data_IF_924948748220
#
_entry.id   IF_924948748220
#
_cell.length_a   1.000
_cell.length_b   1.000
_cell.length_c   1.000
_cell.angle_alpha   90.00
_cell.angle_beta   90.00
_cell.angle_gamma   90.00
#
_symmetry.space_group_name_H-M   'P 1'
#
loop_
_entity.id
_entity.type
_entity.pdbx_description
1 polymer ?
#
# COMPACT_ATOMS: atom_id res chain seq x y z
N UNK A 1 -71.01 -58.33 17.12
CA UNK A 1 -69.96 -59.06 18.35
C UNK A 1 -68.61 -58.24 18.62
N UNK A 2 -69.31 -57.40 19.73
CA UNK A 2 -68.28 -58.37 21.42
C UNK A 2 -66.99 -58.24 21.39
N UNK A 3 -66.52 -57.35 21.94
CA UNK A 3 -66.05 -57.26 23.46
C UNK A 3 -65.14 -56.20 23.42
N UNK A 4 -65.13 -54.87 24.68
CA UNK A 4 -65.09 -55.08 25.60
C UNK A 4 -64.00 -55.02 26.33
N UNK A 5 -62.72 -54.27 26.91
CA UNK A 5 -62.17 -54.43 28.11
C UNK A 5 -61.03 -53.35 28.39
N UNK A 6 -60.92 -52.20 28.32
CA UNK A 6 -61.24 -51.54 30.54
C UNK A 6 -59.99 -51.91 31.22
N UNK A 7 -59.72 -50.77 31.25
CA UNK A 7 -58.43 -50.50 32.61
C UNK A 7 -56.84 -51.28 32.84
N UNK A 8 -56.23 -50.03 32.70
CA UNK A 8 -56.15 -49.54 34.58
C UNK A 8 -54.86 -48.84 34.81
N UNK A 9 -55.36 -47.42 34.93
CA UNK A 9 -54.45 -46.57 35.48
C UNK A 9 -52.93 -46.66 36.18
N UNK A 10 -52.05 -45.78 36.05
CA UNK A 10 -50.56 -45.81 36.52
C UNK A 10 -50.10 -45.04 37.00
N UNK A 11 -50.06 -43.96 37.50
CA UNK A 11 -49.74 -42.74 37.73
C UNK A 11 -48.14 -42.99 38.39
N UNK A 12 -46.95 -42.10 37.56
CA UNK A 12 -45.72 -42.61 37.08
C UNK A 12 -45.30 -40.74 37.10
N UNK A 13 -45.12 -40.35 38.35
CA UNK A 13 -44.80 -38.69 38.70
C UNK A 13 -42.99 -39.07 38.05
N UNK A 14 -42.60 -38.73 36.82
CA UNK A 14 -41.56 -38.66 36.25
C UNK A 14 -41.31 -37.62 36.46
N UNK A 15 -39.98 -37.06 37.74
CA UNK A 15 -39.31 -35.72 37.82
C UNK A 15 -38.24 -35.28 36.31
N UNK A 16 -39.08 -34.20 36.18
CA UNK A 16 -38.57 -33.03 35.08
C UNK A 16 -36.96 -32.78 35.83
N UNK A 17 -35.99 -33.62 35.41
CA UNK A 17 -34.67 -33.03 35.20
C UNK A 17 -34.23 -31.83 34.74
N UNK A 18 -34.08 -30.83 34.89
CA UNK A 18 -33.64 -29.43 34.14
C UNK A 18 -32.75 -29.97 33.96
N UNK A 19 -32.23 -29.86 32.73
CA UNK A 19 -30.97 -29.90 32.01
C UNK A 19 -30.51 -28.59 32.16
N UNK A 20 -29.79 -28.09 33.25
CA UNK A 20 -28.97 -26.61 33.05
C UNK A 20 -27.77 -26.47 31.84
N UNK A 21 -28.68 -26.21 30.92
CA UNK A 21 -27.29 -25.93 29.89
C UNK A 21 -26.09 -25.36 30.04
N UNK A 22 -25.23 -25.34 30.12
CA UNK A 22 -23.57 -24.37 30.58
C UNK A 22 -23.91 -23.34 29.63
N UNK A 23 -24.27 -22.47 30.34
CA UNK A 23 -24.13 -21.31 29.21
C UNK A 23 -21.97 -20.80 29.32
N UNK A 24 -22.17 -20.59 27.83
CA UNK A 24 -20.93 -20.45 27.24
C UNK A 24 -20.79 -19.15 27.39
N UNK A 25 -20.26 -18.59 28.55
CA UNK A 25 -19.65 -17.27 28.33
C UNK A 25 -18.64 -16.74 27.26
N UNK A 26 -18.94 -16.00 26.27
CA UNK A 26 -18.45 -15.75 24.75
C UNK A 26 -17.20 -15.15 25.37
N UNK A 27 -15.75 -16.07 25.49
CA UNK A 27 -15.00 -15.74 25.92
C UNK A 27 -14.59 -14.59 24.95
N UNK A 28 -14.22 -12.96 25.40
CA UNK A 28 -13.50 -12.45 24.54
C UNK A 28 -12.13 -12.58 24.21
N UNK A 29 -12.33 -12.99 22.98
CA UNK A 29 -10.81 -13.22 22.45
C UNK A 29 -10.83 -11.83 21.63
N UNK A 30 -10.02 -11.60 23.03
CA UNK A 30 -9.01 -10.15 22.45
C UNK A 30 -7.73 -11.02 21.24
N UNK A 31 -8.11 -10.23 20.21
CA UNK A 31 -6.96 -11.27 19.41
C UNK A 31 -5.84 -10.15 19.45
N UNK A 32 -4.57 -10.55 20.49
CA UNK A 32 -3.81 -9.63 20.87
C UNK A 32 -3.27 -9.24 18.87
N UNK A 33 -3.44 -8.44 18.40
CA UNK A 33 -2.22 -8.33 17.21
C UNK A 33 -1.16 -7.80 17.75
N UNK A 34 0.01 -8.92 18.29
CA UNK A 34 1.52 -8.73 17.99
C UNK A 34 1.52 -7.42 16.71
N UNK A 35 1.57 -6.24 17.06
CA UNK A 35 2.36 -5.11 16.07
C UNK A 35 3.89 -5.60 16.81
N UNK A 36 4.40 -5.98 15.58
CA UNK A 36 5.69 -6.63 15.80
C UNK A 36 6.09 -4.83 15.04
N UNK A 37 6.54 -3.96 16.24
CA UNK A 37 6.84 -2.99 15.84
C UNK A 37 7.95 -3.42 15.23
N UNK A 38 8.23 -3.12 14.29
CA UNK A 38 9.93 -3.36 13.40
C UNK A 38 10.60 -2.40 14.09
N UNK A 39 11.49 -2.06 15.24
CA UNK A 39 12.06 -0.91 15.45
C UNK A 39 12.82 -0.29 14.50
N UNK A 40 12.11 0.71 13.47
CA UNK A 40 12.53 1.23 12.80
C UNK A 40 13.26 2.57 13.25
N UNK A 41 15.01 1.87 12.90
CA UNK A 41 15.75 2.81 13.17
C UNK A 41 16.31 3.51 12.68
N UNK A 42 15.79 4.70 13.14
CA UNK A 42 16.40 6.24 12.63
C UNK A 42 17.85 6.81 13.13
N UNK A 43 18.52 5.84 12.71
CA UNK A 43 20.02 6.27 12.87
C UNK A 43 20.05 7.46 11.62
N UNK A 44 19.80 7.63 10.94
CA UNK A 44 20.29 8.32 9.45
C UNK A 44 18.92 9.58 9.31
N UNK A 45 19.22 11.01 9.27
CA UNK A 45 18.58 11.70 8.87
C UNK A 45 17.38 11.45 7.49
N UNK A 46 16.00 11.63 7.60
CA UNK A 46 15.32 10.96 6.54
C UNK A 46 14.71 12.34 5.87
N UNK A 47 14.69 12.07 4.25
CA UNK A 47 14.85 13.54 3.49
C UNK A 47 13.70 13.00 2.63
N UNK A 48 12.50 13.36 2.28
CA UNK A 48 11.33 13.04 1.16
C UNK A 48 11.73 13.74 -0.27
N UNK A 49 12.12 13.25 -0.87
CA UNK A 49 12.57 14.29 -2.07
C UNK A 49 11.66 13.13 -3.36
N UNK A 50 11.62 14.41 -4.30
CA UNK A 50 11.14 13.44 -5.30
C UNK A 50 10.92 14.01 -7.03
N UNK A 51 10.56 13.33 -7.89
CA UNK A 51 10.69 13.95 -9.87
C UNK A 51 9.70 14.44 -9.99
N UNK A 52 9.74 15.51 -10.70
CA UNK A 52 8.80 16.35 -11.26
C UNK A 52 9.32 16.24 -12.31
N UNK A 53 8.52 16.77 -13.47
CA UNK A 53 8.52 16.93 -14.85
C UNK A 53 7.86 16.78 -15.97
N UNK A 54 7.66 17.11 -17.25
CA UNK A 54 6.58 16.69 -18.61
C UNK A 54 6.62 15.54 -18.56
N UNK A 55 5.79 14.99 -19.39
CA UNK A 55 5.27 13.29 -19.61
C UNK A 55 6.96 12.91 -20.42
N UNK A 56 7.77 11.76 -20.65
CA UNK A 56 8.89 11.60 -21.58
C UNK A 56 9.99 12.10 -21.05
N UNK A 57 9.95 12.66 -20.51
CA UNK A 57 11.18 13.31 -19.68
C UNK A 57 12.58 12.59 -18.95
N UNK A 58 11.49 11.18 -18.71
CA UNK A 58 12.50 10.25 -17.85
C UNK A 58 12.25 10.28 -16.58
N UNK A 59 11.43 10.72 -15.62
CA UNK A 59 11.58 11.21 -14.71
C UNK A 59 11.85 9.35 -13.99
N UNK A 60 10.47 8.20 -14.19
CA UNK A 60 10.62 7.14 -13.91
C UNK A 60 12.13 6.41 -14.14
N UNK A 61 12.58 6.63 -15.61
CA UNK A 61 13.68 5.85 -15.93
C UNK A 61 14.98 6.50 -15.07
N UNK A 62 14.80 8.04 -14.61
CA UNK A 62 15.65 8.47 -13.50
C UNK A 62 15.76 7.95 -12.19
N UNK A 63 14.79 7.24 -11.76
CA UNK A 63 14.01 6.74 -10.38
C UNK A 63 14.51 5.56 -10.56
N UNK A 64 14.53 4.36 -11.89
CA UNK A 64 14.96 3.49 -11.76
C UNK A 64 16.27 3.40 -11.85
N UNK A 65 17.03 4.55 -12.61
CA UNK A 65 18.58 4.14 -12.51
C UNK A 65 19.33 4.49 -11.17
N UNK A 66 18.36 5.30 -10.56
CA UNK A 66 19.15 5.72 -9.14
C UNK A 66 19.03 4.34 -8.41
N UNK A 67 17.51 3.56 -7.92
CA UNK A 67 17.63 2.02 -7.31
C UNK A 67 18.90 1.51 -7.66
N UNK A 68 18.86 1.50 -8.93
CA UNK A 68 19.53 0.60 -9.35
C UNK A 68 21.12 0.68 -9.06
N UNK A 69 22.00 1.82 -9.34
CA UNK A 69 23.25 1.94 -8.64
C UNK A 69 23.25 1.71 -7.25
N UNK A 70 22.08 2.45 -6.59
CA UNK A 70 22.59 2.24 -4.63
C UNK A 70 22.13 0.57 -4.80
N UNK A 71 21.21 -0.31 -5.47
CA UNK A 71 20.98 -1.69 -5.28
C UNK A 71 22.52 -1.92 -5.70
N UNK A 72 23.49 -2.29 -6.53
CA UNK A 72 25.26 -2.60 -6.17
C UNK A 72 25.87 -2.19 -4.91
N UNK A 73 25.84 -1.36 -4.56
CA UNK A 73 26.44 -0.64 -3.02
C UNK A 73 25.55 -1.65 -2.04
N UNK A 74 24.06 -1.81 -2.06
CA UNK A 74 23.84 -2.99 -0.81
C UNK A 74 22.26 -1.82 -0.44
N UNK A 75 22.68 -0.28 -1.21
CA UNK A 75 22.28 0.78 0.05
C UNK A 75 20.09 0.75 -0.36
N UNK A 76 20.13 -0.23 -1.48
CA UNK A 76 18.39 -0.02 -2.06
C UNK A 76 18.32 -1.27 -2.45
N UNK A 77 16.64 -1.79 -2.71
CA UNK A 77 16.70 -2.81 -3.46
C UNK A 77 16.72 -2.39 -4.88
N UNK A 78 16.94 -2.92 -5.81
CA UNK A 78 17.35 -2.44 -7.40
C UNK A 78 15.46 -2.59 -7.69
N UNK A 79 15.39 -1.82 -8.22
CA UNK A 79 13.62 -1.78 -9.45
C UNK A 79 13.55 -1.50 -10.27
N UNK A 80 12.12 -2.58 -10.70
CA UNK A 80 11.92 -2.19 -12.55
C UNK A 80 11.34 -1.08 -12.73
N UNK A 81 11.57 -0.56 -14.43
CA UNK A 81 10.13 0.33 -14.44
C UNK A 81 8.53 -0.33 -14.34
N UNK A 82 8.78 -1.60 -14.17
CA UNK A 82 7.34 -2.15 -13.92
C UNK A 82 6.81 -2.65 -12.26
N UNK A 83 7.86 -2.15 -11.37
CA UNK A 83 7.88 -2.09 -10.19
C UNK A 83 7.09 -1.34 -9.70
N UNK A 84 8.30 -0.11 -10.34
CA UNK A 84 7.62 1.31 -9.85
C UNK A 84 5.98 1.75 -10.42
N UNK A 85 5.76 1.43 -11.70
CA UNK A 85 4.65 1.92 -12.30
C UNK A 85 3.68 0.58 -12.80
N UNK A 86 2.96 0.32 -11.20
CA UNK A 86 2.29 -1.18 -11.08
C UNK A 86 0.66 -1.26 -11.45
N UNK A 87 0.40 -0.22 -11.99
CA UNK A 87 -0.76 0.01 -11.81
C UNK A 87 -0.96 -0.45 -13.34
N UNK A 88 -2.01 -1.66 -14.22
CA UNK A 88 -2.28 -2.33 -15.15
C UNK A 88 -2.28 -1.40 -16.49
N UNK A 89 -2.81 0.11 -15.99
CA UNK A 89 -3.26 1.51 -16.84
C UNK A 89 -2.33 2.45 -17.07
N UNK A 90 -1.03 1.71 -16.52
CA UNK A 90 0.63 2.40 -16.35
C UNK A 90 1.23 1.81 -17.14
N UNK A 91 0.59 0.68 -17.38
CA UNK A 91 1.67 -0.51 -17.84
C UNK A 91 1.41 0.02 -19.24
N UNK A 92 -0.02 -0.35 -19.28
CA UNK A 92 -0.37 -0.43 -20.99
C UNK A 92 0.05 0.90 -21.72
N UNK A 93 -0.13 2.27 -20.66
CA UNK A 93 0.05 3.47 -21.31
C UNK A 93 1.49 4.12 -21.41
N UNK A 94 2.32 3.59 -20.81
CA UNK A 94 3.49 3.68 -20.39
C UNK A 94 3.91 4.96 -19.79
N UNK A 95 2.85 5.20 -18.60
CA UNK A 95 3.12 6.72 -18.38
C UNK A 95 2.69 6.20 -16.79
N UNK A 96 2.92 7.02 -15.89
CA UNK A 96 3.07 7.53 -14.47
C UNK A 96 1.56 8.33 -14.28
N UNK A 97 0.50 7.78 -13.67
CA UNK A 97 -0.49 7.52 -13.03
C UNK A 97 -0.58 8.35 -12.01
N UNK A 98 -0.51 7.00 -11.30
CA UNK A 98 -0.39 7.27 -9.63
C UNK A 98 1.15 7.75 -9.21
N UNK A 99 1.54 8.30 -8.31
CA UNK A 99 2.50 9.06 -7.38
C UNK A 99 2.93 6.92 -6.38
N UNK A 100 4.38 7.20 -6.86
CA UNK A 100 4.81 5.88 -6.86
C UNK A 100 5.88 6.49 -5.42
N UNK A 101 6.07 5.30 -4.18
CA UNK A 101 6.99 5.40 -3.36
C UNK A 101 8.17 4.25 -2.89
N UNK A 102 9.39 5.08 -3.11
CA UNK A 102 10.46 3.99 -3.11
C UNK A 102 11.44 5.01 -1.95
N UNK A 103 12.24 3.42 -1.20
CA UNK A 103 12.94 4.50 -0.30
C UNK A 103 14.41 3.54 -0.77
N UNK A 104 15.15 4.49 -0.35
CA UNK A 104 16.67 4.34 -0.52
C UNK A 104 17.23 4.73 0.56
N UNK A 105 18.95 3.98 0.71
CA UNK A 105 19.59 5.00 1.58
C UNK A 105 21.13 5.37 0.73
N UNK A 106 21.28 6.26 1.49
CA UNK A 106 23.50 6.71 1.60
C UNK A 106 23.86 6.42 2.86
N UNK A 107 25.41 6.63 2.57
CA UNK A 107 25.80 6.47 4.36
C UNK A 107 25.19 7.59 4.53
N UNK A 108 24.96 8.92 4.61
CA UNK A 108 24.53 9.76 5.83
C UNK A 108 23.29 10.17 5.67
N UNK A 109 22.41 9.61 4.90
CA UNK A 109 20.81 9.51 5.12
C UNK A 109 20.57 8.83 4.44
N UNK A 110 18.74 8.67 4.40
CA UNK A 110 17.63 8.01 4.34
C UNK A 110 16.75 8.73 3.34
N UNK A 111 16.41 8.46 2.50
CA UNK A 111 15.73 8.82 1.67
C UNK A 111 14.18 7.82 0.84
N UNK A 112 13.16 9.26 1.39
CA UNK A 112 11.58 8.52 0.61
C UNK A 112 11.34 9.78 -0.46
N UNK A 113 11.54 8.59 -1.66
CA UNK A 113 11.48 9.13 -3.09
C UNK A 113 10.07 8.72 -3.84
N UNK A 114 9.62 10.18 -4.67
CA UNK A 114 8.08 10.08 -4.46
C UNK A 114 8.37 10.23 -6.44
N UNK A 115 7.89 9.29 -7.16
CA UNK A 115 8.09 9.68 -8.47
C UNK A 115 6.57 10.25 -8.69
N UNK A 116 6.47 11.13 -9.43
CA UNK A 116 5.41 12.06 -9.80
C UNK A 116 5.12 11.94 -11.29
N UNK A 117 3.43 11.56 -11.63
CA UNK A 117 2.54 11.73 -12.50
C UNK A 117 3.60 13.19 -13.11
N UNK A 118 3.51 13.01 -14.79
CA UNK A 118 3.77 14.00 -15.60
C UNK A 118 2.56 14.70 -16.52
N UNK A 119 1.40 14.14 -16.95
CA UNK A 119 0.75 14.22 -17.53
C UNK A 119 -0.30 15.08 -17.04
N UNK A 120 -1.13 16.33 -17.61
CA UNK A 120 -1.97 17.42 -17.12
C UNK A 120 -3.13 16.51 -16.52
N UNK A 121 -3.52 15.92 -17.28
CA UNK A 121 -4.82 14.90 -16.59
C UNK A 121 -4.41 14.59 -14.85
N UNK A 122 -3.83 14.09 -14.83
CA UNK A 122 -2.97 13.88 -13.07
C UNK A 122 -2.22 14.72 -12.41
N UNK A 123 -2.25 15.86 -12.98
CA UNK A 123 -1.92 17.23 -12.00
C UNK A 123 -2.52 17.32 -10.26
N UNK A 124 -3.55 16.21 -10.23
CA UNK A 124 -4.40 16.48 -8.65
C UNK A 124 -3.22 15.29 -8.07
N UNK A 125 -2.78 14.53 -8.80
CA UNK A 125 -1.69 13.30 -8.09
C UNK A 125 -0.56 13.82 -7.63
N UNK A 126 -0.05 15.03 -8.89
CA UNK A 126 1.07 15.29 -8.60
C UNK A 126 1.45 16.00 -7.73
N UNK A 127 0.42 17.03 -7.93
CA UNK A 127 0.20 18.15 -6.44
C UNK A 127 0.12 17.29 -5.13
N UNK A 128 -0.82 15.71 -5.17
CA UNK A 128 -0.56 15.04 -3.79
C UNK A 128 0.75 14.65 -3.18
N UNK A 129 1.43 14.56 -4.32
CA UNK A 129 3.07 13.84 -4.20
C UNK A 129 3.66 14.77 -3.86
N UNK A 130 4.16 15.99 -4.23
CA UNK A 130 4.48 17.20 -4.48
C UNK A 130 4.66 17.67 -2.76
N UNK A 131 3.31 18.04 -2.37
CA UNK A 131 3.23 18.45 -1.04
C UNK A 131 3.74 17.90 -0.17
N UNK A 132 4.05 16.17 -0.21
CA UNK A 132 5.04 15.15 0.73
C UNK A 132 6.67 15.18 0.43
N UNK A 133 7.06 16.44 -0.02
CA UNK A 133 8.63 16.23 -0.50
C UNK A 133 9.23 17.60 0.03
N UNK A 134 10.32 17.25 0.55
CA UNK A 134 11.12 18.24 1.54
C UNK A 134 12.01 19.18 0.10
N UNK A 135 11.99 18.53 -0.92
CA UNK A 135 12.71 18.53 -1.94
C UNK A 135 12.40 17.88 -3.22
N UNK A 136 12.35 18.57 -4.61
CA UNK A 136 11.82 18.55 -5.72
C UNK A 136 13.52 18.34 -6.77
N UNK A 137 13.27 17.30 -7.30
CA UNK A 137 14.11 17.17 -8.72
C UNK A 137 13.76 17.28 -10.01
N UNK A 138 13.29 18.63 -10.71
CA UNK A 138 12.86 19.00 -11.89
C UNK A 138 13.61 18.48 -12.91
N UNK A 139 13.30 17.17 -13.85
CA UNK A 139 13.56 16.60 -14.86
C UNK A 139 13.52 16.97 -16.22
N UNK A 140 14.05 17.47 -17.16
CA UNK A 140 13.73 18.71 -18.52
C UNK A 140 14.65 16.98 -19.40
N UNK A 141 13.80 16.93 -20.38
CA UNK A 141 14.46 15.95 -21.52
C UNK A 141 14.83 17.13 -22.70
N UNK A 142 16.08 16.63 -23.18
CA UNK A 142 16.62 17.36 -24.47
C UNK A 142 15.86 17.45 -25.32
N UNK A 143 14.99 16.38 -25.23
CA UNK A 143 14.24 16.74 -26.83
C UNK A 143 13.31 17.73 -26.71
N UNK A 144 13.19 18.53 -26.35
CA UNK A 144 12.14 19.76 -25.82
C UNK A 144 12.65 21.07 -26.89
N UNK A 145 11.69 20.59 -28.39
CA UNK A 145 11.58 21.69 -29.44
C UNK A 145 11.36 23.27 -28.21
N UNK A 146 12.56 23.95 -28.22
CA UNK A 146 12.31 25.39 -27.06
C UNK A 146 11.21 26.19 -27.92
N UNK A 147 10.42 25.60 -28.53
CA UNK A 147 9.55 26.65 -29.61
C UNK A 147 8.21 26.68 -28.26
N UNK A 148 8.32 25.75 -27.60
CA UNK A 148 6.83 25.83 -26.67
C UNK A 148 7.01 26.83 -25.48
N UNK A 149 8.35 27.38 -24.95
CA UNK A 149 8.76 28.73 -24.24
C UNK A 149 8.40 29.61 -24.84
N UNK A 150 8.46 30.17 -25.96
CA UNK A 150 8.59 31.83 -26.64
C UNK A 150 7.03 31.56 -27.50
N UNK A 151 6.28 30.52 -27.23
CA UNK A 151 4.88 30.36 -27.97
C UNK A 151 3.99 31.85 -26.86
N UNK A 152 4.00 32.79 -28.14
CA UNK A 152 2.82 33.76 -27.39
C UNK A 152 1.25 33.49 -26.90
#
# INVERSE_FOLDING_TARGET
MSCTNTLTTAIGRSARRALSSPHVRPGLYIARRGLAAESYNRDKPHVNIGTIGHVDHGKTTLTQAITKVLSEKGWSKAMTYEDIDRAPEEKARKITINTSHIEYETEARHYGHIDCPGHADYVKNMITGAAQMDGGILVVGESYDARWLFAP
#
